data_IF_254082924441
#
_entry.id   IF_254082924441
#
_cell.length_a   1.000
_cell.length_b   1.000
_cell.length_c   1.000
_cell.angle_alpha   90.00
_cell.angle_beta   90.00
_cell.angle_gamma   90.00
#
_symmetry.space_group_name_H-M   'P 1'
#
loop_
_entity.id
_entity.type
_entity.pdbx_description
1 polymer ?
#
# COMPACT_ATOMS: atom_id res chain seq x y z
N UNK A 1 -9.30 9.88 -24.53
CA UNK A 1 -9.88 9.35 -25.30
C UNK A 1 -10.88 8.34 -25.18
N UNK A 2 -10.94 7.15 -24.63
CA UNK A 2 -12.09 6.45 -24.51
C UNK A 2 -13.26 7.14 -23.20
N UNK A 3 -12.29 7.96 -22.08
CA UNK A 3 -13.25 7.90 -21.42
C UNK A 3 -15.02 9.28 -21.90
N UNK A 4 -14.77 9.74 -23.20
CA UNK A 4 -16.27 10.38 -23.53
C UNK A 4 -17.18 9.30 -23.75
N UNK A 5 -16.29 8.40 -24.90
CA UNK A 5 -17.34 7.13 -25.30
C UNK A 5 -18.42 6.47 -23.84
N UNK A 6 -17.77 6.38 -22.89
CA UNK A 6 -18.22 5.81 -22.07
C UNK A 6 -18.86 6.73 -20.47
N UNK A 7 -19.05 7.97 -21.59
CA UNK A 7 -19.57 8.97 -20.66
C UNK A 7 -19.06 9.26 -19.08
N UNK A 8 -17.53 9.22 -19.28
CA UNK A 8 -16.68 9.33 -17.65
C UNK A 8 -15.90 10.97 -18.12
N UNK A 9 -15.86 11.68 -16.96
CA UNK A 9 -15.32 12.89 -17.10
C UNK A 9 -14.07 12.87 -17.58
N UNK A 10 -13.46 11.97 -16.42
CA UNK A 10 -11.80 11.38 -16.53
C UNK A 10 -11.38 10.30 -16.89
N UNK A 11 -9.88 9.76 -16.79
CA UNK A 11 -10.16 8.07 -16.84
C UNK A 11 -10.06 7.20 -15.16
N UNK A 12 -10.60 6.52 -15.31
CA UNK A 12 -11.28 5.48 -14.24
C UNK A 12 -10.04 5.00 -13.64
N UNK A 13 -9.24 4.28 -14.14
CA UNK A 13 -8.46 3.57 -13.86
C UNK A 13 -6.62 3.74 -14.03
N UNK A 14 -6.46 5.43 -13.75
CA UNK A 14 -5.60 5.79 -13.49
C UNK A 14 -4.78 5.14 -12.21
N UNK A 15 -3.21 4.59 -12.58
CA UNK A 15 -2.07 4.25 -11.91
C UNK A 15 -1.72 5.25 -10.50
N UNK A 16 -1.73 6.78 -10.59
CA UNK A 16 -1.39 7.46 -9.65
C UNK A 16 -2.26 7.76 -8.41
N UNK A 17 -1.54 7.37 -7.53
CA UNK A 17 -2.98 7.41 -6.12
C UNK A 17 -2.80 8.66 -6.06
N UNK A 18 -4.47 8.29 -5.74
CA UNK A 18 -5.35 9.62 -5.75
C UNK A 18 -6.42 9.13 -4.57
N UNK A 19 -6.64 10.15 -3.50
CA UNK A 19 -7.27 9.61 -2.59
C UNK A 19 -8.85 9.55 -2.87
N UNK A 20 -9.42 10.72 -4.20
CA UNK A 20 -10.50 10.78 -4.12
C UNK A 20 -10.95 8.84 -4.62
N UNK A 21 -10.58 8.33 -5.15
CA UNK A 21 -10.66 7.26 -5.43
C UNK A 21 -10.11 5.76 -4.51
N UNK A 22 -10.29 6.34 -3.38
CA UNK A 22 -9.58 5.18 -2.22
C UNK A 22 -11.09 4.30 -1.88
N UNK A 23 -10.90 3.19 -2.21
CA UNK A 23 -11.83 2.19 -2.14
C UNK A 23 -12.13 2.01 -0.89
N UNK A 24 -13.24 1.80 -0.04
CA UNK A 24 -13.04 1.65 1.25
C UNK A 24 -12.93 -0.03 1.82
N UNK A 25 -12.38 -0.86 1.04
CA UNK A 25 -12.59 -2.29 0.86
C UNK A 25 -12.64 -2.23 2.61
N UNK A 26 -13.17 -3.93 2.97
CA UNK A 26 -13.16 -4.01 4.72
C UNK A 26 -11.62 -4.14 5.10
N UNK A 27 -10.22 -5.31 4.66
CA UNK A 27 -9.03 -5.06 4.68
C UNK A 27 -8.34 -3.54 5.37
N UNK A 28 -8.83 -3.15 4.42
CA UNK A 28 -7.66 -1.63 4.48
C UNK A 28 -8.40 -0.62 5.35
N UNK A 29 -9.92 -0.73 5.52
CA UNK A 29 -10.54 -0.20 6.70
C UNK A 29 -10.24 -0.55 7.97
N UNK A 30 -10.50 -1.82 8.06
CA UNK A 30 -9.86 -2.33 9.45
C UNK A 30 -8.55 -2.05 9.65
N UNK A 31 -7.58 -2.10 8.53
CA UNK A 31 -6.38 -1.42 8.62
C UNK A 31 -6.32 -0.11 9.29
N UNK A 32 -6.99 0.73 8.71
CA UNK A 32 -7.14 1.89 8.65
C UNK A 32 -7.34 2.55 10.65
N UNK A 33 -8.41 1.81 11.21
CA UNK A 33 -9.15 1.85 11.95
C UNK A 33 -7.92 1.19 13.22
N UNK A 34 -7.42 0.25 13.13
CA UNK A 34 -6.01 -0.27 13.57
C UNK A 34 -5.36 0.20 13.65
N UNK A 35 -4.85 1.09 12.86
CA UNK A 35 -3.22 2.12 13.15
C UNK A 35 -4.13 3.47 13.75
N UNK A 36 -5.50 3.92 13.55
CA UNK A 36 -5.77 4.96 14.05
C UNK A 36 -5.99 4.71 16.08
N UNK A 37 -6.63 3.62 16.28
CA UNK A 37 -7.04 3.19 17.45
C UNK A 37 -5.51 2.91 18.44
N UNK A 38 -4.31 2.32 17.53
CA UNK A 38 -3.12 1.62 18.57
C UNK A 38 -2.46 3.17 18.85
N UNK A 39 -2.40 4.41 17.65
CA UNK A 39 -1.89 5.75 17.93
C UNK A 39 -2.56 6.83 18.77
N UNK A 40 -3.88 6.58 18.71
CA UNK A 40 -4.60 7.14 19.72
C UNK A 40 -3.95 6.09 21.97
N UNK A 41 -4.05 5.44 21.47
CA UNK A 41 -3.46 4.74 22.79
C UNK A 41 -1.93 4.84 22.67
N UNK A 42 -0.90 5.09 22.50
CA UNK A 42 -0.03 5.68 22.49
C UNK A 42 0.89 4.55 22.49
N UNK A 43 0.65 3.83 21.51
CA UNK A 43 2.07 2.83 20.41
C UNK A 43 3.22 3.06 20.09
N UNK A 44 4.18 2.42 20.29
CA UNK A 44 5.08 3.02 20.06
C UNK A 44 5.69 2.44 18.51
N UNK A 45 5.17 1.80 18.01
CA UNK A 45 5.48 0.59 17.01
C UNK A 45 4.00 0.05 16.18
N UNK A 46 3.48 0.60 14.71
CA UNK A 46 2.41 0.22 14.35
C UNK A 46 3.25 -0.24 12.81
N UNK A 47 2.65 -1.54 12.22
CA UNK A 47 3.19 -1.65 10.85
C UNK A 47 1.92 -2.59 10.22
N UNK A 48 1.80 -2.10 9.02
CA UNK A 48 1.11 -2.89 7.95
C UNK A 48 1.84 -3.24 6.89
N UNK A 49 1.57 -4.64 6.52
CA UNK A 49 1.96 -5.73 5.15
C UNK A 49 0.74 -5.43 3.97
N UNK A 50 1.73 -4.95 2.81
CA UNK A 50 0.72 -5.68 1.99
C UNK A 50 1.41 -5.78 0.53
N UNK A 51 0.99 -6.91 -0.53
CA UNK A 51 1.31 -7.01 -1.60
C UNK A 51 1.41 -5.45 -2.23
N UNK A 52 2.42 -5.65 -3.54
CA UNK A 52 2.80 -4.67 -4.52
C UNK A 52 1.33 -4.60 -4.84
N UNK A 53 1.01 -3.16 -5.37
CA UNK A 53 -0.21 -2.60 -6.39
C UNK A 53 -1.43 -3.32 -4.87
N UNK A 54 -1.55 -3.66 -3.98
CA UNK A 54 -2.69 -3.02 -2.85
C UNK A 54 -3.06 -1.89 -1.90
N UNK A 55 -3.05 -1.02 -2.66
CA UNK A 55 -3.21 0.33 -2.11
C UNK A 55 -2.59 1.03 -1.01
N UNK A 56 -0.89 0.26 -0.05
CA UNK A 56 -0.18 1.14 0.44
C UNK A 56 -0.36 2.22 1.05
N UNK A 57 0.41 2.93 -0.37
CA UNK A 57 0.57 4.24 0.07
C UNK A 57 -0.93 5.02 0.03
N UNK A 58 -1.78 4.68 -0.42
CA UNK A 58 -2.86 5.44 -0.68
C UNK A 58 -3.61 5.52 0.91
N UNK A 59 -3.44 4.41 1.67
CA UNK A 59 -3.68 3.85 2.56
C UNK A 59 -2.80 4.91 4.10
N UNK A 60 -1.49 4.80 3.30
CA UNK A 60 -0.72 5.56 4.08
C UNK A 60 -1.15 7.30 4.08
N UNK A 61 -1.54 7.85 2.97
CA UNK A 61 -2.31 9.21 2.71
C UNK A 61 -3.36 9.46 3.32
N UNK A 62 -4.91 8.27 3.38
CA UNK A 62 -5.64 8.54 4.12
C UNK A 62 -4.96 8.62 5.54
N UNK A 63 -4.53 8.22 6.54
CA UNK A 63 -3.84 7.90 7.20
C UNK A 63 -3.54 9.96 7.55
N UNK A 64 -2.32 9.69 6.65
CA UNK A 64 -1.68 10.81 7.14
C UNK A 64 -2.53 12.57 7.12
N UNK A 65 -3.60 12.28 6.58
CA UNK A 65 -5.01 12.69 6.22
C UNK A 65 -5.74 13.32 7.26
N UNK A 66 -5.99 11.69 7.53
CA UNK A 66 -7.06 11.41 9.53
C UNK A 66 -5.98 12.28 10.64
N UNK A 67 -4.84 11.98 11.01
CA UNK A 67 -3.82 12.59 11.51
C UNK A 67 -3.69 13.82 11.68
N UNK A 68 -3.72 14.45 10.42
CA UNK A 68 -3.29 16.14 10.39
C UNK A 68 -3.88 17.36 11.39
N UNK A 69 -5.21 16.60 11.99
CA UNK A 69 -5.82 17.44 12.94
C UNK A 69 -5.24 17.39 14.15
N UNK A 70 -4.88 16.05 14.98
CA UNK A 70 -4.28 15.60 16.46
C UNK A 70 -2.97 15.46 16.52
N UNK A 71 -1.97 15.82 15.19
CA UNK A 71 -0.54 14.98 15.50
C UNK A 71 -0.09 15.72 14.29
N UNK A 72 1.41 16.01 14.87
CA UNK A 72 2.92 16.47 13.68
C UNK A 72 3.29 14.86 12.99
N UNK A 73 2.62 14.72 11.61
CA UNK A 73 3.23 13.71 10.89
C UNK A 73 5.30 13.94 10.31
N UNK A 74 5.67 13.43 10.68
CA UNK A 74 6.83 13.05 9.50
C UNK A 74 6.63 11.83 8.61
N UNK A 75 7.09 12.11 6.80
CA UNK A 75 6.53 11.21 6.44
C UNK A 75 7.92 10.60 5.58
N UNK A 76 8.38 9.65 5.27
CA UNK A 76 9.41 9.30 4.80
C UNK A 76 8.76 8.41 3.60
N UNK A 77 9.04 8.57 2.11
CA UNK A 77 8.31 7.79 0.98
C UNK A 77 9.32 6.92 0.76
N UNK A 78 10.84 6.86 1.07
CA UNK A 78 11.36 6.42 0.29
C UNK A 78 12.59 6.09 1.73
N UNK A 79 12.89 5.31 2.07
CA UNK A 79 13.53 5.03 3.61
C UNK A 79 15.04 4.31 3.07
N UNK A 80 15.35 4.62 1.83
CA UNK A 80 16.83 3.99 1.69
C UNK A 80 17.77 4.50 1.71
N UNK A 81 17.31 5.05 3.46
CA UNK A 81 18.39 6.29 3.80
C UNK A 81 19.28 5.67 4.61
N UNK A 82 20.74 5.84 4.71
CA UNK A 82 21.71 5.73 6.46
C UNK A 82 20.99 6.47 6.95
N UNK A 83 21.42 5.94 8.67
CA UNK A 83 21.17 6.45 10.03
C UNK A 83 20.80 7.73 10.10
N UNK A 84 22.00 8.00 9.75
CA UNK A 84 22.14 10.20 9.67
C UNK A 84 21.29 10.53 8.68
N UNK A 85 21.28 10.39 7.78
CA UNK A 85 20.59 11.13 6.66
C UNK A 85 19.04 10.61 7.38
N UNK A 86 18.56 9.87 7.62
CA UNK A 86 17.38 9.44 8.31
C UNK A 86 16.95 10.60 9.26
N UNK A 87 17.69 10.59 10.33
CA UNK A 87 17.84 11.65 11.26
C UNK A 87 17.11 12.79 11.06
N UNK A 88 17.73 13.37 9.52
CA UNK A 88 18.04 14.62 9.52
C UNK A 88 16.89 14.73 8.47
N UNK A 89 16.53 13.93 7.64
CA UNK A 89 14.85 13.73 6.79
C UNK A 89 13.96 14.31 7.98
N UNK A 90 14.06 13.42 9.30
CA UNK A 90 12.85 13.49 10.52
C UNK A 90 12.64 14.98 10.39
N UNK A 91 13.68 15.25 11.20
CA UNK A 91 14.08 16.61 11.60
C UNK A 91 13.79 17.44 10.81
N UNK A 92 14.10 17.76 9.17
CA UNK A 92 13.38 18.06 8.41
C UNK A 92 11.30 18.32 8.37
N UNK A 93 11.06 17.13 8.04
CA UNK A 93 9.81 16.96 8.20
C UNK A 93 9.16 17.56 9.19
N UNK A 94 9.79 17.34 10.81
CA UNK A 94 8.98 17.93 11.88
C UNK A 94 9.89 19.68 11.70
N UNK A 95 10.11 20.13 11.19
CA UNK A 95 10.57 21.41 11.27
C UNK A 95 11.73 21.38 12.74
N UNK A 96 12.46 20.76 12.64
CA UNK A 96 13.27 20.63 13.51
C UNK A 96 14.96 21.49 13.36
N UNK A 97 15.18 22.21 13.79
CA UNK A 97 16.43 22.91 12.78
C UNK A 97 17.88 22.08 13.84
N UNK A 98 18.33 21.55 12.87
CA UNK A 98 19.61 21.11 12.81
C UNK A 98 20.70 21.75 11.63
N UNK A 99 22.00 21.21 12.41
CA UNK A 99 22.98 21.75 11.55
C UNK A 99 23.49 20.65 10.66
N UNK A 100 23.38 20.64 9.62
CA UNK A 100 23.46 19.37 8.82
C UNK A 100 25.39 19.12 8.96
N UNK A 101 25.91 19.39 9.12
CA UNK A 101 27.34 19.09 9.55
C UNK A 101 27.81 18.58 11.02
N UNK A 102 26.48 19.23 12.20
CA UNK A 102 26.22 18.18 13.54
C UNK A 102 26.98 16.66 13.06
N UNK A 103 27.27 16.46 14.58
CA UNK A 103 27.32 14.70 14.68
C UNK A 103 26.06 13.67 14.63
N UNK A 104 25.90 13.13 14.80
CA UNK A 104 24.38 12.21 14.91
C UNK A 104 24.22 12.33 16.25
N UNK A 105 24.90 12.38 17.43
CA UNK A 105 24.63 12.13 18.50
C UNK A 105 23.50 13.94 18.86
N UNK A 106 24.65 14.77 18.46
CA UNK A 106 23.92 15.91 17.84
C UNK A 106 22.77 16.48 17.57
N UNK A 107 22.68 15.73 16.73
CA UNK A 107 21.01 15.59 15.55
C UNK A 107 20.20 14.75 16.60
N UNK A 108 20.51 13.25 16.95
CA UNK A 108 19.16 12.84 18.31
C UNK A 108 18.87 13.82 19.44
N UNK A 109 19.90 14.61 19.96
CA UNK A 109 19.63 15.43 20.74
C UNK A 109 18.65 16.27 20.72
N UNK A 110 18.75 17.09 19.43
CA UNK A 110 18.03 18.44 19.14
C UNK A 110 16.69 17.56 18.52
N UNK A 111 16.50 16.63 18.13
CA UNK A 111 15.17 15.72 17.70
C UNK A 111 15.20 15.24 18.92
N UNK A 112 15.24 14.91 20.24
CA UNK A 112 14.63 15.05 21.49
C UNK A 112 13.78 16.43 22.09
N UNK A 113 14.64 16.99 22.00
CA UNK A 113 14.38 18.70 22.73
C UNK A 113 13.09 18.69 21.68
N UNK A 114 13.20 18.81 20.61
CA UNK A 114 11.61 19.07 19.49
C UNK A 114 10.92 18.17 19.62
N UNK A 115 11.14 16.92 20.15
CA UNK A 115 10.06 15.86 20.24
C UNK A 115 8.96 16.44 21.71
N UNK A 116 10.05 16.95 22.69
CA UNK A 116 9.65 17.05 24.66
C UNK A 116 8.74 18.54 24.36
N UNK A 117 9.71 19.21 23.39
CA UNK A 117 8.57 20.77 22.61
C UNK A 117 7.28 20.68 22.58
N UNK A 118 7.29 19.58 21.34
CA UNK A 118 5.43 18.92 21.19
C UNK A 118 4.79 18.67 22.26
N UNK A 119 5.80 17.83 22.53
CA UNK A 119 5.00 17.15 23.90
C UNK A 119 4.37 17.62 25.20
N UNK A 120 4.71 19.03 25.22
CA UNK A 120 4.52 20.11 26.70
C UNK A 120 3.81 20.90 25.65
N UNK A 121 3.51 20.98 25.02
CA UNK A 121 2.26 21.91 24.07
C UNK A 121 1.11 20.93 23.55
N UNK A 122 1.14 19.20 24.11
CA UNK A 122 0.35 18.52 24.05
C UNK A 122 -0.04 17.67 22.54
N UNK A 123 0.89 18.48 22.09
CA UNK A 123 0.84 17.44 20.38
C UNK A 123 1.67 15.97 20.60
N UNK A 124 1.29 15.19 19.75
CA UNK A 124 1.42 13.85 19.47
C UNK A 124 2.50 13.82 17.95
N UNK A 125 3.68 13.05 18.47
CA UNK A 125 4.45 13.14 16.85
C UNK A 125 4.44 11.83 16.46
N UNK A 126 4.05 11.77 14.83
CA UNK A 126 3.91 10.43 14.26
C UNK A 126 4.64 10.28 13.16
N UNK A 127 5.87 9.82 12.79
CA UNK A 127 6.65 8.98 11.59
C UNK A 127 5.93 7.87 10.98
N UNK A 128 5.96 8.40 9.85
CA UNK A 128 5.18 7.64 8.96
C UNK A 128 6.15 7.40 7.94
N UNK A 129 6.92 6.03 7.48
CA UNK A 129 7.80 5.69 6.88
C UNK A 129 7.26 4.14 5.52
N UNK A 130 6.52 4.74 4.41
CA UNK A 130 6.72 3.65 3.27
C UNK A 130 7.51 3.08 2.99
N UNK A 131 7.19 1.91 2.11
CA UNK A 131 8.48 0.57 1.66
C UNK A 131 9.68 0.82 2.76
N UNK A 132 9.04 0.35 3.67
CA UNK A 132 9.89 -0.50 5.26
C UNK A 132 11.05 -0.83 4.86
N UNK A 133 10.24 -2.00 3.82
CA UNK A 133 11.44 -3.12 3.61
C UNK A 133 12.49 -2.95 3.49
N UNK A 134 12.94 -0.95 2.22
CA UNK A 134 14.23 -1.26 1.85
C UNK A 134 14.54 -0.22 3.19
N UNK A 135 14.34 -0.13 4.17
CA UNK A 135 15.23 0.37 5.42
C UNK A 135 16.86 -0.12 5.54
N UNK A 136 17.62 -0.05 5.71
CA UNK A 136 19.10 -0.43 5.43
C UNK A 136 19.26 -1.16 7.03
N UNK A 137 19.56 -2.21 7.94
CA UNK A 137 19.62 -2.96 8.99
C UNK A 137 20.40 -1.62 10.29
N UNK A 138 21.06 -1.13 10.08
CA UNK A 138 21.89 -0.02 10.95
C UNK A 138 20.71 1.36 10.84
N UNK A 139 19.71 1.85 10.22
CA UNK A 139 18.66 2.39 10.17
C UNK A 139 17.18 2.21 11.21
N UNK A 140 17.27 0.80 10.91
CA UNK A 140 16.23 0.12 11.38
C UNK A 140 16.52 0.27 13.19
N UNK A 141 17.77 -0.02 13.42
CA UNK A 141 18.33 0.11 14.87
C UNK A 141 18.64 1.46 15.21
N UNK A 142 18.72 2.16 14.42
CA UNK A 142 18.35 3.69 14.58
C UNK A 142 17.27 4.18 15.29
N UNK A 143 16.12 3.72 14.51
CA UNK A 143 14.91 4.01 14.93
C UNK A 143 14.31 3.64 15.98
N UNK A 144 14.90 2.12 16.27
CA UNK A 144 14.50 1.29 17.91
C UNK A 144 15.09 1.98 19.02
N UNK A 145 15.78 2.54 18.86
CA UNK A 145 16.49 3.74 19.83
C UNK A 145 15.84 4.60 20.01
N UNK A 146 15.99 5.46 18.68
CA UNK A 146 14.76 7.19 18.65
C UNK A 146 13.75 6.78 19.22
N UNK A 147 12.94 5.29 18.95
CA UNK A 147 11.38 5.07 19.46
C UNK A 147 11.69 4.68 21.32
N UNK A 148 13.00 4.97 21.45
CA UNK A 148 13.04 5.12 23.33
C UNK A 148 12.97 6.59 23.87
N UNK A 149 12.64 7.72 23.35
CA UNK A 149 12.40 8.69 23.61
C UNK A 149 11.38 8.87 24.28
N UNK A 150 10.76 8.66 25.33
CA UNK A 150 9.91 8.61 26.58
C UNK A 150 9.72 10.05 27.48
N UNK A 151 8.57 9.91 27.93
CA UNK A 151 8.69 10.58 29.36
C UNK A 151 7.89 9.25 30.12
N UNK A 152 8.12 9.47 31.27
CA UNK A 152 7.40 8.72 32.52
C UNK A 152 5.87 7.99 32.02
N UNK A 153 5.53 8.82 31.24
CA UNK A 153 4.09 8.93 31.45
C UNK A 153 3.40 8.28 29.76
N UNK A 154 4.45 8.70 28.30
CA UNK A 154 4.03 8.48 26.99
C UNK A 154 5.12 8.39 26.36
N UNK A 155 5.29 7.55 25.34
CA UNK A 155 6.26 7.72 23.87
C UNK A 155 5.92 9.27 23.38
N UNK A 156 7.10 9.76 22.92
CA UNK A 156 7.34 10.73 22.26
C UNK A 156 7.27 11.05 20.67
N UNK A 157 7.88 9.59 19.98
CA UNK A 157 7.86 9.10 18.78
C UNK A 157 6.74 8.37 18.59
N UNK A 158 6.16 8.41 18.21
CA UNK A 158 5.07 6.98 17.21
C UNK A 158 5.89 6.87 16.07
N UNK A 159 5.28 5.25 15.70
CA UNK A 159 6.32 5.09 14.03
C UNK A 159 5.20 3.89 13.69
N UNK A 160 4.87 4.15 12.00
CA UNK A 160 3.89 3.27 11.27
C UNK A 160 4.86 3.22 10.52
N UNK A 161 5.18 1.50 9.98
CA UNK A 161 5.72 1.27 9.21
C UNK A 161 4.92 0.42 7.72
N UNK A 162 4.93 0.95 6.92
CA UNK A 162 4.07 0.46 5.81
C UNK A 162 5.10 -0.52 4.81
N UNK A 163 4.86 -1.72 4.92
CA UNK A 163 6.04 -2.50 3.78
C UNK A 163 5.10 -3.37 2.94
N UNK A 164 5.97 -4.17 2.20
CA UNK A 164 5.71 -5.72 1.74
C UNK A 164 6.06 -6.84 2.20
N UNK A 165 5.34 -7.79 2.07
CA UNK A 165 5.98 -9.04 2.94
C UNK A 165 7.26 -9.20 3.23
N UNK A 166 7.87 -8.85 2.49
CA UNK A 166 9.83 -9.10 3.08
C UNK A 166 10.07 -8.37 3.85
N UNK A 167 9.12 -7.00 4.74
CA UNK A 167 9.37 -6.88 6.06
C UNK A 167 9.49 -7.62 6.83
N UNK A 168 8.61 -9.00 6.76
CA UNK A 168 8.01 -9.69 7.71
C UNK A 168 9.05 -10.43 7.90
N UNK A 169 9.85 -10.73 7.16
CA UNK A 169 10.97 -11.72 6.50
C UNK A 169 12.10 -11.32 7.36
N UNK A 170 12.22 -9.73 6.95
CA UNK A 170 13.32 -9.12 7.15
C UNK A 170 13.32 -8.97 8.80
N UNK A 171 12.12 -8.58 9.47
CA UNK A 171 11.97 -8.08 10.90
C UNK A 171 12.56 -9.68 11.71
N UNK A 172 11.86 -10.78 11.43
CA UNK A 172 12.25 -12.22 11.94
C UNK A 172 13.81 -12.61 12.26
N UNK A 173 14.49 -11.79 11.39
CA UNK A 173 16.04 -12.27 11.67
C UNK A 173 16.35 -11.97 13.03
N UNK A 174 17.50 -12.93 13.35
CA UNK A 174 17.88 -12.57 15.05
C UNK A 174 18.18 -11.20 15.16
N UNK A 175 19.20 -10.61 14.67
CA UNK A 175 19.23 -8.98 14.74
C UNK A 175 18.35 -7.42 14.97
N UNK A 176 17.34 -8.38 14.50
CA UNK A 176 16.14 -7.12 14.10
C UNK A 176 15.18 -7.69 14.76
N UNK A 177 15.14 -8.57 15.60
CA UNK A 177 14.29 -9.30 17.03
C UNK A 177 13.83 -8.68 17.68
N UNK A 178 14.49 -7.45 18.21
CA UNK A 178 14.33 -6.70 19.42
C UNK A 178 13.26 -5.53 18.66
N UNK A 179 13.30 -5.01 17.01
CA UNK A 179 12.03 -4.18 16.91
C UNK A 179 11.16 -4.96 16.63
N UNK A 180 11.14 -6.48 16.44
CA UNK A 180 9.82 -7.22 16.16
C UNK A 180 8.79 -7.27 17.56
N UNK A 181 10.05 -7.51 18.77
CA UNK A 181 9.25 -7.34 19.92
C UNK A 181 8.32 -5.84 20.20
N UNK A 182 9.00 -5.13 20.00
CA UNK A 182 8.16 -3.22 20.13
C UNK A 182 6.95 -3.28 19.30
N UNK A 183 6.74 -4.04 18.42
CA UNK A 183 5.77 -3.94 17.06
C UNK A 183 4.51 -4.34 17.86
N UNK A 184 3.73 -3.42 18.49
CA UNK A 184 2.27 -3.97 19.16
C UNK A 184 1.18 -4.59 18.52
N UNK A 185 0.70 -3.75 17.18
CA UNK A 185 -0.17 -3.86 16.17
C UNK A 185 0.45 -3.97 14.88
N UNK A 186 0.17 -5.45 14.38
CA UNK A 186 0.41 -5.65 12.68
C UNK A 186 -0.48 -6.20 11.94
N UNK A 187 -1.14 -5.08 10.93
CA UNK A 187 -2.11 -5.41 10.07
C UNK A 187 -1.65 -5.49 7.94
N UNK A 188 -2.59 -6.55 7.50
CA UNK A 188 -1.77 -7.29 6.43
C UNK A 188 -3.17 -6.78 5.84
N UNK A 189 -2.99 -5.97 4.58
CA UNK A 189 -4.28 -5.33 3.92
C UNK A 189 -3.99 -6.54 2.64
N UNK A 190 -5.30 -7.54 2.47
CA UNK A 190 -5.29 -8.52 1.23
C UNK A 190 -6.01 -7.92 0.13
N UNK A 191 -5.37 -8.60 -0.71
CA UNK A 191 -5.90 -8.19 -2.26
C UNK A 191 -7.65 -8.51 -2.51
N UNK A 192 -8.16 -8.06 -3.05
CA UNK A 192 -9.79 -8.35 -2.95
C UNK A 192 -10.39 -8.93 -3.27
N UNK A 193 -11.14 -9.55 -2.80
CA UNK A 193 -12.15 -10.66 -2.97
C UNK A 193 -12.59 -10.81 -4.70
N UNK A 194 -13.51 -11.70 -4.84
CA UNK A 194 -14.53 -11.68 -6.27
C UNK A 194 -15.11 -10.50 -6.10
N UNK A 195 -15.91 -11.00 -5.27
CA UNK A 195 -17.00 -9.91 -4.95
C UNK A 195 -16.41 -8.42 -4.89
N UNK A 196 -15.73 -7.76 -4.63
CA UNK A 196 -14.72 -6.51 -3.92
C UNK A 196 -14.44 -6.26 -5.30
N UNK A 197 -14.04 -7.23 -6.07
CA UNK A 197 -13.27 -6.49 -7.49
C UNK A 197 -14.71 -5.76 -8.45
N UNK A 198 -15.68 -6.25 -8.19
CA UNK A 198 -16.92 -5.85 -9.27
C UNK A 198 -17.37 -4.75 -8.48
N UNK A 199 -17.43 -4.01 -6.75
CA UNK A 199 -17.47 -3.30 -6.23
C UNK A 199 -16.44 -1.55 -6.89
N UNK A 200 -15.30 -2.23 -6.72
CA UNK A 200 -13.99 -1.62 -6.87
C UNK A 200 -14.29 -0.94 -8.12
N UNK A 201 -14.45 -1.74 -8.90
CA UNK A 201 -14.16 -1.28 -10.54
C UNK A 201 -15.72 -0.33 -10.94
N UNK A 202 -17.15 -0.96 -10.14
CA UNK A 202 -18.02 0.54 -10.32
C UNK A 202 -17.85 2.05 -9.36
N UNK A 203 -17.34 1.41 -7.92
CA UNK A 203 -17.12 2.43 -7.42
C UNK A 203 -16.10 3.49 -8.22
N UNK A 204 -14.82 2.91 -9.16
CA UNK A 204 -13.78 3.88 -9.79
C UNK A 204 -15.01 4.33 -11.07
N UNK A 205 -15.60 3.86 -11.69
CA UNK A 205 -16.42 4.47 -12.35
C UNK A 205 -18.00 5.48 -12.09
N UNK A 206 -18.01 5.25 -10.83
CA UNK A 206 -19.09 6.51 -9.90
C UNK A 206 -17.53 7.51 -9.96
N UNK A 207 -16.75 7.77 -9.48
CA UNK A 207 -16.12 8.59 -8.51
C UNK A 207 -15.45 9.31 -10.50
N UNK A 208 -15.32 8.86 -11.29
CA UNK A 208 -14.45 9.21 -12.99
C UNK A 208 -15.85 10.05 -13.39
N UNK A 209 -17.19 10.07 -12.80
CA UNK A 209 -18.34 10.66 -13.40
C UNK A 209 -19.25 10.00 -14.35
N UNK A 210 -19.12 8.89 -14.17
CA UNK A 210 -20.21 7.96 -15.10
C UNK A 210 -21.26 7.49 -13.53
N UNK A 211 -22.74 8.02 -15.03
CA UNK A 211 -23.92 7.92 -14.38
C UNK A 211 -24.57 6.68 -14.70
N UNK A 212 -23.96 5.77 -15.48
CA UNK A 212 -24.06 4.02 -15.68
C UNK A 212 -22.54 3.83 -15.65
N UNK A 213 -22.80 2.92 -14.15
CA UNK A 213 -21.52 2.03 -13.52
C UNK A 213 -21.50 0.35 -14.25
N UNK A 214 -22.28 0.25 -15.32
CA UNK A 214 -22.88 -0.91 -16.19
C UNK A 214 -21.74 -0.89 -17.83
N UNK A 215 -20.69 -0.32 -17.49
CA UNK A 215 -19.57 -0.16 -18.30
C UNK A 215 -19.05 -1.67 -18.82
N UNK A 216 -18.82 -2.35 -17.79
CA UNK A 216 -18.62 -3.59 -17.41
C UNK A 216 -19.33 -4.74 -17.77
N UNK A 217 -19.31 -5.65 -18.35
CA UNK A 217 -20.46 -7.03 -18.41
C UNK A 217 -19.85 -7.84 -16.95
N UNK A 218 -20.72 -8.59 -16.17
CA UNK A 218 -20.64 -9.14 -15.26
C UNK A 218 -19.33 -10.62 -15.87
N UNK A 219 -19.47 -11.08 -16.49
CA UNK A 219 -18.38 -11.52 -17.12
C UNK A 219 -17.54 -11.71 -17.49
N UNK A 220 -17.11 -10.05 -17.52
CA UNK A 220 -15.95 -9.17 -17.65
C UNK A 220 -15.55 -8.90 -16.47
N UNK A 221 -16.16 -8.71 -15.08
CA UNK A 221 -15.54 -8.25 -13.87
C UNK A 221 -15.59 -9.76 -13.53
N UNK A 222 -16.05 -10.88 -13.62
CA UNK A 222 -15.46 -12.53 -13.35
C UNK A 222 -13.86 -12.54 -13.97
N UNK A 223 -14.10 -12.43 -15.29
CA UNK A 223 -12.33 -12.30 -15.64
C UNK A 223 -11.48 -11.81 -15.09
N UNK A 224 -11.65 -10.05 -14.93
CA UNK A 224 -11.02 -9.35 -14.63
C UNK A 224 -10.73 -10.06 -12.92
N UNK A 225 -11.61 -10.17 -12.02
CA UNK A 225 -10.86 -10.90 -10.89
C UNK A 225 -10.26 -12.02 -10.73
N UNK A 226 -10.31 -13.09 -12.00
CA UNK A 226 -9.47 -14.10 -11.79
C UNK A 226 -8.15 -14.08 -12.71
N UNK A 227 -8.18 -12.97 -13.29
CA UNK A 227 -6.62 -12.66 -14.10
C UNK A 227 -5.82 -11.49 -13.41
N UNK A 228 -6.52 -10.96 -12.35
CA UNK A 228 -5.78 -9.77 -11.68
C UNK A 228 -5.41 -10.20 -10.24
N UNK A 229 -5.83 -11.66 -9.65
CA UNK A 229 -6.08 -11.87 -8.11
C UNK A 229 -6.27 -11.15 -7.35
N UNK A 230 -7.33 -10.13 -7.68
CA UNK A 230 -7.81 -9.12 -6.91
C UNK A 230 -6.85 -7.91 -6.29
N UNK A 231 -5.32 -7.91 -7.34
CA UNK A 231 -4.95 -6.59 -6.85
C UNK A 231 -5.07 -5.63 -7.66
N UNK A 232 -5.59 -4.07 -6.64
CA UNK A 232 -6.12 -2.98 -7.77
C UNK A 232 -5.24 -2.54 -8.19
N UNK A 233 -3.58 -2.35 -8.45
CA UNK A 233 -3.02 -2.16 -9.64
C UNK A 233 -3.50 -2.99 -11.10
N UNK A 234 -2.87 -4.00 -10.75
CA UNK A 234 -3.64 -4.87 -12.26
C UNK A 234 -5.04 -4.85 -12.54
N UNK A 235 -6.01 -4.89 -11.25
CA UNK A 235 -7.39 -4.43 -11.99
C UNK A 235 -7.33 -3.54 -12.51
N UNK A 236 -6.49 -2.32 -12.20
CA UNK A 236 -6.42 -0.72 -13.27
C UNK A 236 -5.88 -1.19 -14.74
N UNK A 237 -4.70 -1.79 -14.38
CA UNK A 237 -4.20 -2.16 -15.96
C UNK A 237 -4.75 -2.44 -17.00
N UNK A 238 -5.20 -3.88 -16.24
CA UNK A 238 -6.12 -4.61 -17.49
C UNK A 238 -7.41 -3.53 -17.81
N UNK A 239 -8.18 -3.42 -16.27
CA UNK A 239 -9.50 -2.53 -16.78
C UNK A 239 -9.45 -1.37 -18.06
N UNK A 240 -8.23 -0.50 -17.46
CA UNK A 240 -8.08 0.74 -18.64
C UNK A 240 -7.57 -0.20 -19.99
N UNK A 241 -7.00 -0.61 -20.27
CA UNK A 241 -6.74 -1.48 -21.44
C UNK A 241 -7.45 -2.07 -22.42
N UNK A 242 -8.75 -2.71 -21.25
CA UNK A 242 -10.12 -3.38 -21.82
C UNK A 242 -10.99 -2.82 -22.25
N UNK A 243 -10.93 -1.32 -21.56
CA UNK A 243 -11.88 -0.21 -22.06
C UNK A 243 -11.46 0.52 -23.28
N UNK A 244 -9.97 0.36 -23.53
CA UNK A 244 -9.26 1.07 -25.11
C UNK A 244 -10.01 0.09 -25.81
N UNK A 245 -9.47 -1.24 -25.93
CA UNK A 245 -10.35 -2.11 -26.78
C UNK A 245 -11.61 -2.40 -27.11
N UNK A 246 -12.40 -2.36 -26.18
CA UNK A 246 -14.28 -1.55 -26.35
C UNK A 246 -14.07 -0.81 -27.24
N UNK A 247 -13.64 0.37 -26.93
CA UNK A 247 -13.20 1.45 -27.35
C UNK A 247 -12.90 1.46 -29.10
N UNK A 248 -11.97 0.88 -29.51
CA UNK A 248 -11.27 0.67 -30.51
C UNK A 248 -12.32 -0.34 -31.42
N UNK A 249 -13.20 -0.97 -31.03
CA UNK A 249 -14.43 -1.86 -31.80
C UNK A 249 -15.45 -1.03 -31.63
N UNK A 250 -15.64 -0.03 -30.83
CA UNK A 250 -17.19 0.63 -31.11
C UNK A 250 -17.96 -0.17 -30.28
N UNK A 251 -17.46 -0.72 -28.98
CA UNK A 251 -18.34 -1.21 -28.38
C UNK A 251 -18.87 -0.74 -27.21
N UNK A 252 -20.14 -0.66 -26.81
CA UNK A 252 -21.04 0.11 -25.77
C UNK A 252 -20.45 -0.09 -24.14
N UNK A 253 -19.87 -1.55 -24.49
CA UNK A 253 -19.34 -2.47 -23.09
C UNK A 253 -18.39 -3.20 -23.55
N UNK A 254 -17.72 -3.44 -21.92
CA UNK A 254 -16.59 -3.80 -22.06
C UNK A 254 -16.38 -5.61 -21.77
N UNK A 255 -17.01 -6.43 -22.58
CA UNK A 255 -17.07 -7.98 -22.73
C UNK A 255 -15.75 -8.56 -21.94
N UNK A 256 -15.72 -9.74 -21.33
CA UNK A 256 -14.80 -10.53 -20.88
C UNK A 256 -13.54 -11.02 -21.89
N UNK A 257 -14.16 -10.99 -23.71
CA UNK A 257 -12.99 -11.30 -24.19
C UNK A 257 -11.97 -9.84 -24.65
N UNK A 258 -12.58 -8.70 -24.29
CA UNK A 258 -11.54 -7.62 -23.91
C UNK A 258 -10.38 -7.63 -22.56
N UNK A 259 -11.65 -8.35 -21.52
CA UNK A 259 -10.58 -8.53 -20.40
C UNK A 259 -9.27 -9.66 -20.47
N UNK A 260 -9.64 -10.35 -21.39
CA UNK A 260 -8.50 -11.29 -21.74
C UNK A 260 -7.80 -10.94 -22.61
N UNK A 261 -7.68 -10.24 -23.55
CA UNK A 261 -6.96 -9.84 -24.45
C UNK A 261 -5.87 -8.50 -24.07
N UNK A 262 -6.14 -8.10 -22.61
CA UNK A 262 -5.71 -6.91 -22.31
C UNK A 262 -4.62 -7.46 -21.01
N UNK A 263 -5.33 -8.93 -20.36
CA UNK A 263 -4.73 -9.58 -19.69
C UNK A 263 -3.32 -10.39 -20.02
N UNK A 264 -3.13 -10.62 -21.01
CA UNK A 264 -2.32 -11.67 -21.89
C UNK A 264 -1.28 -10.39 -22.57
N UNK A 265 -1.68 -8.93 -22.67
CA UNK A 265 -0.36 -7.83 -22.97
C UNK A 265 -0.13 -7.24 -21.81
N UNK A 266 -0.24 -8.02 -20.52
CA UNK A 266 0.33 -7.14 -19.18
C UNK A 266 1.09 -8.29 -18.47
N UNK A 267 2.38 -7.60 -18.38
CA UNK A 267 3.24 -8.10 -17.66
C UNK A 267 3.06 -8.41 -16.08
N UNK A 268 3.48 -9.32 -15.84
CA UNK A 268 3.16 -9.81 -14.24
C UNK A 268 1.82 -10.47 -14.19
N UNK A 269 0.92 -10.80 -14.68
CA UNK A 269 -0.01 -11.65 -14.90
C UNK A 269 0.56 -13.11 -15.28
N UNK A 270 0.74 -13.93 -14.15
CA UNK A 270 1.02 -15.59 -14.45
C UNK A 270 -0.17 -15.82 -15.02
N UNK A 271 0.26 -16.76 -16.37
CA UNK A 271 -0.25 -17.52 -16.60
C UNK A 271 -1.28 -18.29 -16.09
N UNK A 272 -2.55 -18.35 -16.20
CA UNK A 272 -3.60 -19.48 -15.17
C UNK A 272 -2.69 -20.59 -15.22
N UNK A 273 -2.12 -21.48 -14.38
CA UNK A 273 -1.74 -22.73 -14.20
C UNK A 273 -2.61 -23.73 -14.80
N UNK A 274 -2.31 -23.86 -16.05
CA UNK A 274 -3.12 -24.96 -16.36
C UNK A 274 -3.58 -26.11 -15.92
N UNK A 275 -4.78 -26.63 -15.53
CA UNK A 275 -4.87 -27.61 -14.52
C UNK A 275 -4.22 -29.16 -15.14
N UNK A 276 -3.53 -29.20 -13.78
CA UNK A 276 -2.70 -30.37 -14.37
C UNK A 276 -3.41 -31.51 -15.00
N UNK A 277 -4.22 -31.84 -15.22
CA UNK A 277 -5.46 -33.21 -16.06
C UNK A 277 -5.19 -32.74 -17.32
N UNK A 278 -5.21 -31.60 -17.55
CA UNK A 278 -4.80 -31.63 -19.31
C UNK A 278 -3.68 -32.34 -19.57
N UNK A 279 -2.74 -32.21 -19.22
CA UNK A 279 -1.31 -33.11 -19.08
C UNK A 279 -1.88 -34.70 -19.65
N UNK A 280 -2.28 -35.32 -18.53
CA UNK A 280 -2.72 -36.56 -18.95
C UNK A 280 -3.28 -36.96 -19.86
N UNK A 281 -4.35 -36.05 -20.47
CA UNK A 281 -5.12 -36.59 -21.77
C UNK A 281 -5.05 -36.19 -23.20
N UNK A 282 -3.51 -35.75 -23.06
CA UNK A 282 -2.28 -35.85 -24.39
C UNK A 282 -1.43 -36.81 -24.23
N UNK A 283 -1.11 -37.27 -23.15
CA UNK A 283 -0.49 -38.66 -22.94
C UNK A 283 -1.69 -39.83 -23.30
N UNK A 284 -1.50 -39.99 -24.67
CA UNK A 284 -2.21 -41.34 -25.01
C UNK A 284 -1.42 -42.44 -24.48
N UNK A 285 -2.75 -43.92 -24.30
CA UNK A 285 -1.88 -44.74 -23.92
C UNK A 285 -0.57 -45.18 -25.02
N UNK A 286 0.45 -45.53 -24.18
CA UNK A 286 1.95 -45.80 -24.81
C UNK A 286 1.88 -47.36 -25.60
N UNK A 287 1.83 -47.28 -26.65
CA UNK A 287 1.79 -48.58 -27.30
C UNK A 287 2.84 -49.36 -27.02
N UNK A 288 2.65 -50.63 -26.37
CA UNK A 288 3.68 -51.50 -25.73
C UNK A 288 3.96 -52.01 -27.30
N UNK A 289 5.12 -52.23 -27.61
CA UNK A 289 5.95 -53.26 -29.10
C UNK A 289 6.22 -54.53 -27.80
N UNK A 290 6.12 -55.68 -29.27
CA UNK A 290 6.95 -57.01 -28.90
C UNK A 290 8.00 -56.97 -28.36
#
# INVERSE_FOLDING_TARGET
MYHPHFRLREPPFSLTPDTAYFFAHPSAQAALNTLLVALRSGEGFVKIVAEVGCGKTLLCRRLLAALAKDCETAYIPNPSLDARTMLLAVCEELAIRVDPAATSHRIVKELERGLLERARAGRRVVLVIDEAQAIPDRTVELLRLVSNIETEKRKLLQIVLFGQPELDARLAQPHLRQLLQRISFSERIEPLGEADVGEYVRHRLAVAGGGDTRVFEDRALAELSRRSGGVPRLINVIAHKAMMLAFGEGAATVAGRHVAMASEDTPGIGRPARPRWLGWMLAGPGRGRP
#
